data_IF_536187433972
#
_entry.id   IF_536187433972
#
_cell.length_a   1.000
_cell.length_b   1.000
_cell.length_c   1.000
_cell.angle_alpha   90.00
_cell.angle_beta   90.00
_cell.angle_gamma   90.00
#
_symmetry.space_group_name_H-M   'P 1'
#
loop_
_entity.id
_entity.type
_entity.pdbx_description
1 polymer ?
#
# COMPACT_ATOMS: atom_id res chain seq x y z
N UNK A 1 37.67 -10.79 25.54
CA UNK A 1 38.38 -9.77 24.78
C UNK A 1 37.09 -10.25 23.75
N UNK A 2 35.80 -9.69 23.64
CA UNK A 2 34.91 -9.80 22.40
C UNK A 2 34.65 -9.25 21.54
N UNK A 3 35.35 -9.21 20.44
CA UNK A 3 34.96 -8.11 19.14
C UNK A 3 33.72 -7.90 18.94
N UNK A 4 34.05 -6.49 18.87
CA UNK A 4 32.60 -5.41 18.63
C UNK A 4 31.83 -5.78 17.54
N UNK A 5 30.44 -5.96 18.23
CA UNK A 5 29.48 -5.35 17.74
C UNK A 5 29.28 -4.11 16.90
N UNK A 6 29.59 -3.87 15.93
CA UNK A 6 29.56 -2.80 15.20
C UNK A 6 28.24 -2.46 15.01
N UNK A 7 27.76 -1.48 15.87
CA UNK A 7 26.29 -0.56 15.83
C UNK A 7 26.16 -0.27 14.00
N UNK A 8 25.49 -1.03 13.40
CA UNK A 8 25.15 -0.79 12.22
C UNK A 8 24.10 0.49 12.71
N UNK A 9 25.19 1.71 12.18
CA UNK A 9 24.48 3.12 11.79
C UNK A 9 23.39 3.01 10.77
N UNK A 10 21.94 2.72 11.16
CA UNK A 10 20.33 2.68 10.08
C UNK A 10 20.01 3.47 11.33
N UNK A 11 19.11 4.58 10.35
CA UNK A 11 18.27 5.68 10.71
C UNK A 11 17.03 5.24 9.86
N UNK A 12 16.41 3.86 10.72
CA UNK A 12 15.30 2.65 10.29
C UNK A 12 14.45 3.73 11.49
N UNK A 13 13.80 5.09 10.63
CA UNK A 13 12.88 5.68 11.42
C UNK A 13 11.39 4.44 10.99
N UNK A 14 10.94 3.68 12.59
CA UNK A 14 10.47 3.08 12.80
C UNK A 14 8.69 3.16 12.48
N UNK A 15 8.61 2.45 11.43
CA UNK A 15 6.60 2.53 11.30
C UNK A 15 5.78 1.44 12.50
N UNK A 16 6.22 2.01 13.48
CA UNK A 16 5.67 0.44 14.76
C UNK A 16 4.28 0.01 14.59
N UNK A 17 3.86 1.21 14.26
CA UNK A 17 1.80 1.28 13.86
C UNK A 17 1.27 0.93 12.51
N UNK A 18 0.89 -0.02 12.58
CA UNK A 18 -0.20 0.45 11.15
C UNK A 18 -0.98 1.65 11.53
N UNK A 19 -0.16 1.54 9.82
CA UNK A 19 -1.18 2.75 9.17
C UNK A 19 -2.18 2.61 8.23
N UNK A 20 -2.82 3.67 7.73
CA UNK A 20 -4.18 3.52 7.40
C UNK A 20 -4.22 4.66 6.27
N UNK A 21 -5.10 4.37 5.01
CA UNK A 21 -5.53 5.51 4.30
C UNK A 21 -6.29 4.94 3.20
N UNK A 22 -7.37 6.07 3.12
CA UNK A 22 -8.85 5.51 2.72
C UNK A 22 -8.98 6.37 1.39
N UNK A 23 -9.21 5.50 0.36
CA UNK A 23 -9.75 6.02 -1.19
C UNK A 23 -11.21 6.73 -1.07
N UNK A 24 -12.24 7.34 -1.67
CA UNK A 24 -13.51 7.57 -1.12
C UNK A 24 -13.81 7.44 -2.80
N UNK A 25 -14.52 6.92 -3.05
CA UNK A 25 -15.45 6.58 -4.25
C UNK A 25 -16.57 7.31 -4.09
N UNK A 26 -16.98 8.63 -4.25
CA UNK A 26 -18.23 9.29 -4.18
C UNK A 26 -19.64 8.21 -4.78
N UNK A 27 -20.64 8.74 -4.08
CA UNK A 27 -22.11 8.06 -4.68
C UNK A 27 -22.67 9.02 -5.86
N UNK A 28 -22.79 7.79 -6.93
CA UNK A 28 -23.38 8.22 -8.14
C UNK A 28 -21.55 8.53 -9.05
N UNK A 29 -21.21 7.88 -8.84
CA UNK A 29 -19.74 7.61 -9.64
C UNK A 29 -20.42 6.14 -10.57
N UNK A 30 -20.15 6.95 -12.10
CA UNK A 30 -20.77 5.56 -13.07
C UNK A 30 -19.71 4.33 -12.87
N UNK A 31 -20.35 3.41 -13.30
CA UNK A 31 -18.99 1.48 -13.65
C UNK A 31 -18.51 2.07 -14.11
N UNK A 32 -17.05 1.67 -14.10
CA UNK A 32 -16.24 1.23 -14.56
C UNK A 32 -14.65 2.69 -14.06
N UNK A 33 -15.31 3.95 -13.29
CA UNK A 33 -14.26 4.58 -13.37
C UNK A 33 -13.46 4.26 -12.18
N UNK A 34 -12.39 5.13 -12.03
CA UNK A 34 -11.06 4.84 -11.54
C UNK A 34 -10.86 6.16 -10.79
N UNK A 35 -10.28 5.33 -9.53
CA UNK A 35 -9.58 6.44 -8.54
C UNK A 35 -8.59 6.02 -7.89
N UNK A 36 -7.71 6.78 -7.53
CA UNK A 36 -6.25 6.54 -6.45
C UNK A 36 -6.03 7.51 -5.41
N UNK A 37 -5.36 7.08 -4.17
CA UNK A 37 -4.58 8.05 -3.51
C UNK A 37 -3.52 7.77 -3.50
N UNK A 38 -2.34 8.42 -4.04
CA UNK A 38 -0.89 8.39 -3.23
C UNK A 38 -0.51 8.93 -2.23
N UNK A 39 0.48 7.96 -1.47
CA UNK A 39 1.17 7.51 -0.19
C UNK A 39 2.87 7.94 -0.76
N UNK A 40 3.31 9.25 -0.48
CA UNK A 40 4.45 9.08 -0.44
C UNK A 40 5.52 9.45 0.85
N UNK A 41 6.66 8.50 1.17
CA UNK A 41 7.43 8.83 2.09
C UNK A 41 8.35 10.00 2.16
N UNK A 42 8.73 10.65 3.39
CA UNK A 42 9.36 11.99 3.49
C UNK A 42 10.52 12.01 2.63
N UNK A 43 10.77 13.37 1.79
CA UNK A 43 12.11 13.55 1.21
C UNK A 43 13.57 12.40 1.82
N UNK A 44 14.20 11.68 0.58
CA UNK A 44 15.44 11.07 1.29
C UNK A 44 14.84 10.07 1.71
N UNK A 45 13.71 9.15 1.88
CA UNK A 45 13.53 7.98 2.62
C UNK A 45 12.95 7.10 1.45
N UNK A 46 12.78 5.88 1.60
CA UNK A 46 12.02 5.18 0.78
C UNK A 46 10.95 4.26 2.16
N UNK A 47 9.80 3.61 1.60
CA UNK A 47 9.39 2.63 2.07
C UNK A 47 9.75 1.55 2.22
N UNK A 48 9.75 0.52 3.54
CA UNK A 48 10.38 -1.25 3.70
C UNK A 48 8.74 -1.62 4.01
N UNK A 49 8.03 -2.19 3.22
CA UNK A 49 6.59 -2.12 3.63
C UNK A 49 6.66 -3.84 3.79
N UNK A 50 6.23 -4.70 5.15
CA UNK A 50 6.17 -5.99 5.18
C UNK A 50 4.81 -5.97 4.86
N UNK A 51 3.89 -5.88 4.94
CA UNK A 51 2.46 -6.34 4.48
C UNK A 51 1.37 -5.12 4.43
N UNK A 52 0.68 -5.33 3.80
CA UNK A 52 -0.86 -4.47 3.23
C UNK A 52 -1.95 -5.38 3.55
N UNK A 53 -2.52 -4.73 4.21
CA UNK A 53 -4.35 -5.08 4.41
C UNK A 53 -5.31 -4.32 3.29
N UNK A 54 -6.32 -4.79 2.91
CA UNK A 54 -6.84 -3.89 1.64
C UNK A 54 -8.75 -4.70 1.90
N UNK A 55 -9.14 -3.72 2.63
CA UNK A 55 -10.67 -3.51 2.40
C UNK A 55 -11.01 -3.09 1.10
N UNK A 56 -12.24 -3.26 0.98
CA UNK A 56 -13.46 -2.79 -0.20
C UNK A 56 -14.60 -2.79 -0.06
N UNK A 57 -14.96 -1.88 0.18
CA UNK A 57 -16.69 -1.98 0.58
C UNK A 57 -17.44 -2.73 -0.97
N UNK A 58 -18.61 -2.65 -0.53
CA UNK A 58 -19.66 -2.90 -1.60
C UNK A 58 -19.45 -1.76 -3.02
N UNK A 59 -19.93 -2.32 -4.45
CA UNK A 59 -19.67 -1.80 -4.81
C UNK A 59 -18.44 -1.12 -5.83
N UNK A 60 -17.55 -1.56 -5.28
CA UNK A 60 -15.88 -0.94 -6.02
C UNK A 60 -15.00 -2.28 -5.59
N UNK A 61 -14.43 -2.40 -6.83
CA UNK A 61 -13.01 -3.26 -6.68
C UNK A 61 -11.65 -2.65 -5.82
N UNK A 62 -10.97 -3.11 -5.78
CA UNK A 62 -9.45 -2.30 -4.78
C UNK A 62 -7.71 -2.75 -5.48
N UNK A 63 -7.00 -2.28 -5.67
CA UNK A 63 -6.09 -2.59 -5.75
C UNK A 63 -4.98 -2.09 -4.69
N UNK A 64 -3.67 -2.09 -5.07
CA UNK A 64 -2.32 -1.16 -4.73
C UNK A 64 -1.23 -1.39 -5.78
N UNK A 65 -1.05 -0.24 -5.94
CA UNK A 65 0.00 0.03 -7.07
C UNK A 65 1.36 0.75 -6.37
N UNK A 66 2.34 -0.52 -6.48
CA UNK A 66 3.55 -0.13 -5.93
C UNK A 66 4.57 0.38 -6.80
N UNK A 67 5.13 1.61 -6.91
CA UNK A 67 6.24 1.76 -7.38
C UNK A 67 7.95 1.77 -6.82
N UNK A 68 8.62 1.04 -7.27
CA UNK A 68 9.69 0.36 -7.20
C UNK A 68 11.16 1.49 -7.12
N UNK A 69 11.84 1.01 -7.03
CA UNK A 69 12.92 2.07 -6.89
C UNK A 69 13.95 2.93 -8.36
N UNK A 70 13.36 1.79 -9.08
CA UNK A 70 13.49 1.89 -11.00
C UNK A 70 12.47 3.00 -11.23
N UNK A 71 11.43 3.17 -10.33
CA UNK A 71 10.26 4.32 -10.68
C UNK A 71 9.51 3.56 -11.81
N UNK A 72 9.20 2.21 -11.47
CA UNK A 72 8.55 1.37 -12.04
C UNK A 72 7.34 1.23 -11.62
N UNK A 73 5.84 1.14 -12.06
CA UNK A 73 4.68 0.85 -11.29
C UNK A 73 4.66 -0.40 -11.67
N UNK A 74 3.43 -1.26 -10.59
CA UNK A 74 3.20 -2.63 -10.74
C UNK A 74 2.07 -2.93 -9.83
N UNK A 75 1.13 -3.65 -10.21
CA UNK A 75 -0.02 -4.06 -9.57
C UNK A 75 0.45 -4.94 -8.14
N UNK A 76 0.18 -5.02 -7.05
CA UNK A 76 0.19 -5.64 -6.06
C UNK A 76 -0.61 -6.95 -6.38
N UNK A 77 -1.78 -7.25 -6.55
CA UNK A 77 -2.48 -8.01 -7.22
C UNK A 77 -2.76 -8.13 -8.95
N UNK A 78 -2.33 -9.51 -9.41
CA UNK A 78 -2.83 -9.64 -10.63
C UNK A 78 -4.26 -9.10 -11.05
N UNK A 79 -5.28 -9.64 -10.20
CA UNK A 79 -6.80 -9.06 -10.62
C UNK A 79 -6.66 -8.68 -9.40
N UNK A 80 -8.00 -6.93 -9.87
CA UNK A 80 -8.21 -6.43 -8.79
C UNK A 80 -8.97 -7.16 -7.52
N UNK A 81 -8.94 -6.80 -6.29
CA UNK A 81 -9.56 -7.40 -5.11
C UNK A 81 -11.02 -6.82 -5.45
N UNK A 82 -12.20 -8.07 -5.38
CA UNK A 82 -13.37 -7.84 -5.56
C UNK A 82 -14.30 -6.70 -4.05
N UNK A 83 -14.99 -6.59 -4.33
CA UNK A 83 -16.17 -5.72 -3.00
C UNK A 83 -16.05 -6.85 -1.94
N UNK A 84 -16.91 -6.06 -0.88
CA UNK A 84 -17.08 -7.01 0.41
C UNK A 84 -15.97 -7.87 0.88
N UNK A 85 -14.75 -7.15 1.03
CA UNK A 85 -13.82 -7.73 1.31
C UNK A 85 -12.90 -7.00 2.51
N UNK A 86 -12.70 -7.50 3.53
CA UNK A 86 -12.36 -6.95 4.70
C UNK A 86 -10.93 -7.39 5.24
N UNK A 87 -9.97 -6.37 5.39
CA UNK A 87 -8.74 -6.82 6.03
C UNK A 87 -8.00 -7.31 5.57
N UNK A 88 -8.14 -7.73 4.10
CA UNK A 88 -7.24 -9.29 3.36
C UNK A 88 -6.39 -8.82 3.50
N UNK A 89 -5.13 -9.73 4.07
CA UNK A 89 -3.72 -9.24 3.83
C UNK A 89 -2.94 -9.67 3.20
N UNK A 90 -1.72 -9.35 2.98
CA UNK A 90 -0.46 -9.45 1.36
C UNK A 90 0.06 -9.22 2.61
N UNK A 91 1.18 -10.27 2.62
CA UNK A 91 1.90 -10.32 2.96
C UNK A 91 3.91 -10.39 2.34
N UNK A 92 4.73 -9.26 1.97
CA UNK A 92 5.59 -9.45 1.63
C UNK A 92 6.70 -10.57 0.94
N UNK A 93 6.33 -11.23 1.83
CA UNK A 93 7.32 -12.43 2.38
C UNK A 93 6.74 -13.65 1.53
N UNK A 94 5.36 -13.15 0.49
CA UNK A 94 5.07 -14.17 -0.47
C UNK A 94 5.35 -14.00 -1.88
N UNK A 95 6.24 -12.93 -1.86
CA UNK A 95 6.87 -12.35 -3.46
C UNK A 95 7.99 -12.04 -3.09
N UNK A 96 8.71 -11.71 -2.56
CA UNK A 96 10.22 -10.76 -2.02
C UNK A 96 10.77 -11.50 -0.76
N UNK A 97 10.31 -11.55 0.14
CA UNK A 97 10.76 -11.99 1.61
C UNK A 97 11.21 -11.39 2.42
N UNK A 98 11.77 -9.80 1.72
CA UNK A 98 12.19 -8.92 2.95
C UNK A 98 11.30 -7.90 2.88
N UNK A 99 10.33 -7.75 2.37
CA UNK A 99 9.86 -6.44 1.91
C UNK A 99 9.31 -5.84 0.62
N UNK A 100 8.39 -4.73 0.36
CA UNK A 100 8.54 -4.56 -0.63
C UNK A 100 8.93 -2.88 -0.10
N UNK A 101 9.93 -2.77 -1.23
CA UNK A 101 10.84 -1.69 -1.29
C UNK A 101 10.37 -0.24 -2.21
N UNK A 102 9.73 0.71 -1.81
CA UNK A 102 8.79 1.25 -2.31
C UNK A 102 9.97 2.56 -2.50
N UNK A 103 8.93 3.86 -3.39
CA UNK A 103 9.47 4.91 -3.35
C UNK A 103 8.06 5.85 -3.20
N UNK A 104 7.29 5.38 -3.33
CA UNK A 104 5.51 5.05 -3.12
C UNK A 104 4.72 4.61 -3.59
N UNK A 105 3.35 4.56 -3.00
CA UNK A 105 2.35 3.56 -3.15
C UNK A 105 1.03 4.56 -3.68
N UNK A 106 0.11 3.61 -4.04
CA UNK A 106 -1.53 4.50 -4.44
C UNK A 106 -2.10 3.31 -4.66
N UNK A 107 -3.57 3.82 -3.18
CA UNK A 107 -4.43 2.76 -3.30
C UNK A 107 -5.47 3.27 -4.52
N UNK A 108 -5.56 2.05 -5.28
CA UNK A 108 -6.07 1.69 -6.70
C UNK A 108 -7.69 1.51 -6.07
N UNK A 109 -9.01 2.07 -6.85
CA UNK A 109 -10.00 1.57 -6.67
C UNK A 109 -10.89 1.58 -8.01
N UNK A 110 -12.26 1.05 -7.93
CA UNK A 110 -12.65 1.22 -9.68
C UNK A 110 -14.07 0.51 -9.20
N UNK A 111 -14.94 1.34 -9.69
CA UNK A 111 -16.22 1.50 -9.45
C UNK A 111 -16.95 0.30 -9.76
N UNK A 112 -17.62 -0.98 -9.39
CA UNK A 112 -17.85 -2.16 -10.16
C UNK A 112 -18.99 -1.77 -10.75
N UNK A 113 -20.17 -1.39 -10.42
CA UNK A 113 -21.16 -0.68 -10.71
C UNK A 113 -21.34 1.01 -10.60
N UNK A 114 -22.35 1.25 -11.12
CA UNK A 114 -22.89 2.86 -10.59
C UNK A 114 -23.34 3.00 -9.13
N UNK A 115 -22.18 3.86 -8.16
CA UNK A 115 -22.01 3.54 -7.21
C UNK A 115 -23.67 4.17 -6.42
N UNK A 116 -24.38 3.89 -5.42
CA UNK A 116 -25.39 3.89 -4.82
C UNK A 116 -25.04 5.09 -3.47
N UNK A 117 -23.95 4.65 -2.89
CA UNK A 117 -23.22 6.09 -1.84
C UNK A 117 -21.62 6.10 -1.88
N UNK A 118 -21.09 6.38 -1.29
CA UNK A 118 -19.70 6.76 -1.21
C UNK A 118 -19.31 5.35 -0.45
N UNK A 119 -18.23 4.98 -1.65
CA UNK A 119 -17.44 3.56 -1.23
C UNK A 119 -16.06 3.70 -0.42
N UNK A 120 -15.53 3.20 -0.02
CA UNK A 120 -14.07 3.32 -0.13
C UNK A 120 -13.05 2.07 -0.24
N UNK A 121 -12.47 2.33 -0.70
CA UNK A 121 -11.12 1.13 -0.26
C UNK A 121 -9.99 1.76 0.39
N UNK A 122 -9.33 0.91 1.38
CA UNK A 122 -8.83 0.82 2.62
C UNK A 122 -7.41 0.41 2.63
N UNK A 123 -6.23 0.79 2.34
CA UNK A 123 -4.97 -0.29 2.56
C UNK A 123 -4.53 0.42 3.88
N UNK A 124 -4.15 -0.48 4.92
CA UNK A 124 -3.96 -0.56 5.76
C UNK A 124 -2.32 -1.07 5.75
N UNK A 125 -0.62 -0.68 6.50
CA UNK A 125 0.34 -1.43 6.02
C UNK A 125 0.77 -1.02 7.51
N UNK A 126 2.42 -1.83 7.29
CA UNK A 126 3.00 -1.72 8.42
C UNK A 126 4.77 -1.83 7.43
N UNK A 127 5.70 -1.24 8.16
CA UNK A 127 7.06 -1.48 7.53
C UNK A 127 7.59 -0.43 8.54
N UNK A 128 8.80 -0.11 8.07
CA UNK A 128 9.30 1.43 8.22
C UNK A 128 10.20 2.00 7.03
N UNK A 129 10.93 3.23 7.57
CA UNK A 129 11.29 4.30 6.34
C UNK A 129 13.10 3.78 6.77
N UNK A 130 13.71 3.59 5.10
CA UNK A 130 14.73 3.44 5.23
C UNK A 130 14.88 4.43 4.54
N UNK A 131 16.67 5.24 4.67
CA UNK A 131 17.17 6.47 4.11
C UNK A 131 17.30 6.17 3.01
N UNK A 132 17.14 6.89 1.96
CA UNK A 132 17.51 6.97 0.48
C UNK A 132 18.55 7.77 0.10
N UNK A 133 19.73 7.98 0.00
CA UNK A 133 21.06 8.85 -0.37
C UNK A 133 21.56 9.08 -1.61
#
# INVERSE_FOLDING_TARGET
MYPGFVRKDVDQRYLSKEQAVTLTIPGGTPIDSEGYVEVSPPSGYVFVIRYFKLSTDPEVYGNILLTGLDGVEARLLAEDQDENLSDQLYDASDWTGEGFVLTKFRVYGKAKVDTTADRNVVAKWCGHLRRWW
#
